data_IF_705449519938
#
_entry.id   IF_705449519938
#
_cell.length_a   1.000
_cell.length_b   1.000
_cell.length_c   1.000
_cell.angle_alpha   90.00
_cell.angle_beta   90.00
_cell.angle_gamma   90.00
#
_symmetry.space_group_name_H-M   'P 1'
#
loop_
_entity.id
_entity.type
_entity.pdbx_description
1 polymer ?
#
# COMPACT_ATOMS: atom_id res chain seq x y z
N UNK A 1 27.51 -7.75 20.71
CA UNK A 1 27.66 -8.89 19.23
C UNK A 1 25.90 -9.39 19.03
N UNK A 2 24.91 -9.77 19.84
CA UNK A 2 23.47 -10.12 19.67
C UNK A 2 22.71 -8.92 19.79
N UNK A 3 23.57 -8.17 20.44
CA UNK A 3 22.53 -6.62 20.60
C UNK A 3 22.34 -5.72 19.82
N UNK A 4 23.81 -5.72 19.21
CA UNK A 4 23.96 -5.03 18.07
C UNK A 4 23.28 -5.60 16.71
N UNK A 5 23.40 -7.05 16.41
CA UNK A 5 22.54 -7.29 15.35
C UNK A 5 21.53 -7.16 15.42
N UNK A 6 20.61 -7.63 16.60
CA UNK A 6 19.30 -7.02 17.03
C UNK A 6 18.37 -5.65 16.95
N UNK A 7 19.32 -4.81 16.55
CA UNK A 7 19.29 -2.80 16.53
C UNK A 7 19.86 -3.16 15.03
N UNK A 8 20.26 -4.04 14.34
CA UNK A 8 20.40 -3.56 13.06
C UNK A 8 19.04 -4.16 12.07
N UNK A 9 18.54 -5.40 12.69
CA UNK A 9 17.61 -6.02 12.48
C UNK A 9 16.42 -4.97 12.57
N UNK A 10 16.04 -4.30 13.43
CA UNK A 10 15.38 -3.61 13.65
C UNK A 10 14.64 -1.97 13.04
N UNK A 11 16.20 -1.56 12.30
CA UNK A 11 16.17 -0.32 11.59
C UNK A 11 15.82 -1.06 10.27
N UNK A 12 16.49 -2.02 9.93
CA UNK A 12 15.90 -2.82 8.50
C UNK A 12 14.45 -2.79 8.24
N UNK A 13 13.57 -3.72 9.22
CA UNK A 13 12.51 -3.86 9.46
C UNK A 13 11.57 -2.36 9.18
N UNK A 14 12.22 -1.21 9.68
CA UNK A 14 11.01 -0.08 9.72
C UNK A 14 11.62 0.53 8.40
N UNK A 15 12.83 0.31 8.03
CA UNK A 15 12.85 0.93 6.48
C UNK A 15 12.34 -0.33 5.43
N UNK A 16 12.20 -1.16 5.29
CA UNK A 16 11.51 -2.29 4.62
C UNK A 16 9.85 -1.83 4.32
N UNK A 17 9.59 -1.60 5.65
CA UNK A 17 7.81 -1.32 5.91
C UNK A 17 7.87 0.12 4.85
N UNK A 18 8.76 0.92 4.73
CA UNK A 18 8.58 2.27 4.44
C UNK A 18 8.40 1.74 2.91
N UNK A 19 9.55 1.13 2.19
CA UNK A 19 9.97 0.77 1.13
C UNK A 19 8.66 -0.49 0.26
N UNK A 20 8.40 -1.12 0.89
CA UNK A 20 7.08 -1.57 0.48
C UNK A 20 5.86 -0.60 0.18
N UNK A 21 5.67 0.25 1.21
CA UNK A 21 4.63 0.96 0.80
C UNK A 21 4.54 2.09 -0.65
N UNK A 22 6.20 2.64 -0.46
CA UNK A 22 6.09 3.03 -1.62
C UNK A 22 6.07 2.52 -3.30
N UNK A 23 6.59 0.82 -2.92
CA UNK A 23 6.81 0.24 -3.77
C UNK A 23 5.14 -0.38 -4.44
N UNK A 24 4.22 -0.45 -3.04
CA UNK A 24 2.64 -0.62 -3.14
C UNK A 24 1.86 0.73 -4.25
N UNK A 25 2.39 1.64 -3.76
CA UNK A 25 1.67 2.96 -4.19
C UNK A 25 1.63 3.28 -5.98
N UNK A 26 2.49 2.64 -6.16
CA UNK A 26 3.46 2.73 -7.70
C UNK A 26 3.33 1.57 -8.88
N UNK A 27 2.79 0.57 -7.88
CA UNK A 27 1.91 -0.45 -8.40
C UNK A 27 0.80 -0.15 -8.58
N UNK A 28 0.49 0.18 -7.63
CA UNK A 28 -1.17 0.60 -7.72
C UNK A 28 -1.33 1.59 -8.64
N UNK A 29 -0.66 2.99 -8.95
CA UNK A 29 -0.58 3.73 -10.25
C UNK A 29 -0.15 2.83 -11.34
N UNK A 30 0.61 1.93 -11.58
CA UNK A 30 0.85 1.26 -12.65
C UNK A 30 -0.16 0.29 -12.82
N UNK A 31 -1.03 -0.41 -12.18
CA UNK A 31 -2.06 -1.00 -12.42
C UNK A 31 -3.52 -0.59 -13.31
N UNK A 32 -3.90 0.55 -12.24
CA UNK A 32 -4.65 1.98 -12.62
C UNK A 32 -4.15 2.08 -14.55
N UNK A 33 -3.19 2.45 -15.01
CA UNK A 33 -3.03 2.94 -16.29
C UNK A 33 -2.62 1.72 -17.38
N UNK A 34 -2.39 0.58 -16.62
CA UNK A 34 -2.12 -0.71 -17.55
C UNK A 34 -3.83 -1.19 -17.83
N UNK A 35 -4.21 -1.40 -16.85
CA UNK A 35 -5.73 -2.35 -16.99
C UNK A 35 -6.98 -1.41 -17.03
N UNK A 36 -6.71 0.28 -16.70
CA UNK A 36 -7.91 1.30 -17.22
C UNK A 36 -7.41 2.37 -18.20
N UNK A 37 -6.84 1.89 -19.21
CA UNK A 37 -6.04 3.10 -20.10
C UNK A 37 -6.86 4.06 -20.79
N UNK A 38 -6.64 5.28 -21.20
CA UNK A 38 -7.54 6.19 -21.17
C UNK A 38 -7.94 5.94 -22.85
N UNK A 39 -7.76 4.91 -23.18
CA UNK A 39 -8.35 4.72 -24.89
C UNK A 39 -8.75 3.33 -25.24
N UNK A 40 -10.63 3.95 -25.26
CA UNK A 40 -11.80 3.11 -25.71
C UNK A 40 -11.67 1.72 -25.98
N UNK A 41 -11.02 0.91 -25.58
CA UNK A 41 -11.42 -0.49 -25.97
C UNK A 41 -12.22 -1.10 -24.38
N UNK A 42 -13.32 -1.02 -24.69
CA UNK A 42 -14.42 -1.67 -23.82
C UNK A 42 -14.24 -2.50 -23.02
N UNK A 43 -13.28 -3.67 -23.22
CA UNK A 43 -12.77 -4.87 -22.91
C UNK A 43 -11.60 -4.56 -21.78
N UNK A 44 -10.78 -4.04 -21.73
CA UNK A 44 -9.99 -4.07 -20.79
C UNK A 44 -10.70 -2.78 -19.31
N UNK A 45 -11.55 -1.75 -19.37
CA UNK A 45 -12.28 -1.64 -18.69
C UNK A 45 -13.06 -2.35 -17.97
N UNK A 46 -13.65 -3.21 -18.43
CA UNK A 46 -14.31 -4.19 -17.77
C UNK A 46 -13.37 -4.85 -17.43
N UNK A 47 -12.56 -5.54 -17.40
CA UNK A 47 -11.43 -6.27 -16.78
C UNK A 47 -10.76 -5.20 -15.29
N UNK A 48 -10.66 -4.53 -15.45
CA UNK A 48 -9.68 -3.45 -14.40
C UNK A 48 -11.50 -3.29 -13.40
N UNK A 49 -12.35 -3.09 -13.46
CA UNK A 49 -13.42 -2.86 -13.20
C UNK A 49 -13.98 -4.20 -11.82
N UNK A 50 -14.12 -5.20 -13.10
CA UNK A 50 -14.35 -7.02 -12.16
C UNK A 50 -12.86 -7.10 -11.09
N UNK A 51 -11.84 -6.67 -11.36
CA UNK A 51 -10.93 -6.90 -10.65
C UNK A 51 -10.78 -5.59 -9.29
N UNK A 52 -11.10 -4.29 -9.55
CA UNK A 52 -11.84 -3.86 -8.22
C UNK A 52 -12.61 -3.99 -7.56
N UNK A 53 -13.89 -4.72 -8.22
CA UNK A 53 -15.15 -5.23 -7.77
C UNK A 53 -14.62 -6.25 -6.31
N UNK A 54 -14.04 -7.01 -7.13
CA UNK A 54 -13.47 -8.34 -6.16
C UNK A 54 -12.28 -8.12 -5.18
N UNK A 55 -11.80 -6.77 -5.38
CA UNK A 55 -10.73 -6.18 -4.26
C UNK A 55 -11.30 -5.69 -3.47
N UNK A 56 -12.30 -5.00 -3.52
CA UNK A 56 -13.09 -4.51 -2.52
C UNK A 56 -14.09 -5.32 -1.71
N UNK A 57 -14.77 -6.40 -2.24
CA UNK A 57 -15.48 -7.46 -1.74
C UNK A 57 -14.86 -7.96 -0.81
N UNK A 58 -13.43 -8.38 -1.07
CA UNK A 58 -12.36 -8.99 -0.16
C UNK A 58 -12.26 -7.85 1.09
N UNK A 59 -11.97 -6.67 0.85
CA UNK A 59 -11.18 -5.69 2.36
C UNK A 59 -12.95 -6.42 3.00
N UNK A 60 -13.76 -5.43 2.99
CA UNK A 60 -15.16 -5.77 3.78
C UNK A 60 -15.11 -7.15 3.53
N UNK A 61 -15.02 -8.16 3.31
CA UNK A 61 -14.98 -9.47 3.84
C UNK A 61 -13.57 -9.46 5.08
N UNK A 62 -12.62 -9.63 4.49
CA UNK A 62 -11.50 -8.92 5.20
C UNK A 62 -11.40 -8.23 6.80
N UNK A 63 -12.32 -7.46 6.93
CA UNK A 63 -12.61 -6.48 8.09
C UNK A 63 -13.90 -7.32 8.89
N UNK A 64 -14.95 -7.86 8.15
CA UNK A 64 -15.52 -8.52 9.41
C UNK A 64 -15.07 -10.02 9.67
N UNK A 65 -14.46 -10.58 9.34
CA UNK A 65 -13.57 -11.77 9.42
C UNK A 65 -12.75 -11.42 10.30
N UNK A 66 -11.74 -10.26 10.62
CA UNK A 66 -10.74 -9.73 11.43
C UNK A 66 -11.80 -9.49 12.75
N UNK A 67 -13.26 -9.00 12.87
CA UNK A 67 -13.48 -8.63 13.71
C UNK A 67 -14.29 -9.78 14.41
N UNK A 68 -14.77 -10.96 13.71
CA UNK A 68 -14.90 -12.31 14.35
C UNK A 68 -13.79 -13.02 15.28
N UNK A 69 -12.84 -12.77 14.52
CA UNK A 69 -11.37 -13.60 15.03
C UNK A 69 -10.70 -13.07 16.31
N UNK A 70 -10.32 -11.84 15.86
CA UNK A 70 -9.88 -10.96 17.03
C UNK A 70 -10.39 -10.02 18.12
N UNK A 71 -12.39 -9.74 17.70
CA UNK A 71 -12.87 -8.99 18.76
C UNK A 71 -14.02 -9.82 19.43
N UNK A 72 -14.06 -10.93 19.81
CA UNK A 72 -15.02 -11.80 20.24
C UNK A 72 -15.55 -10.80 21.98
N UNK A 73 -14.69 -10.86 22.65
CA UNK A 73 -15.25 -10.06 23.77
C UNK A 73 -14.92 -8.51 23.51
N UNK A 74 -15.63 -7.82 24.55
CA UNK A 74 -15.39 -6.07 25.02
C UNK A 74 -13.96 -5.96 25.65
N UNK A 75 -13.48 -7.15 26.38
CA UNK A 75 -12.06 -7.01 26.72
C UNK A 75 -11.05 -6.46 25.93
N UNK A 76 -11.08 -6.69 24.74
CA UNK A 76 -10.02 -6.46 23.38
C UNK A 76 -9.83 -5.56 22.49
N UNK A 77 -10.15 -3.96 23.85
CA UNK A 77 -10.48 -2.76 23.18
C UNK A 77 -9.40 -2.13 22.18
N UNK A 78 -8.17 -2.63 22.47
CA UNK A 78 -7.16 -2.27 21.20
C UNK A 78 -7.42 -2.83 19.77
N UNK A 79 -7.59 -4.34 19.99
CA UNK A 79 -7.86 -4.89 18.96
C UNK A 79 -9.55 -4.37 17.95
N UNK A 80 -10.47 -4.18 18.62
CA UNK A 80 -11.45 -3.51 18.29
C UNK A 80 -11.58 -1.46 17.93
N UNK A 81 -10.58 -1.03 18.27
CA UNK A 81 -10.01 0.30 18.05
C UNK A 81 -9.33 0.14 16.45
N UNK A 82 -8.09 -0.51 16.40
CA UNK A 82 -7.78 -0.83 14.53
C UNK A 82 -8.41 -1.24 14.02
N UNK A 83 -9.73 -2.54 14.28
CA UNK A 83 -10.36 -2.68 12.99
C UNK A 83 -11.32 -1.44 12.97
N UNK A 84 -11.81 -0.92 13.88
CA UNK A 84 -12.80 -0.10 13.57
C UNK A 84 -12.11 1.34 12.69
N UNK A 85 -10.88 1.60 13.15
CA UNK A 85 -10.18 2.62 12.77
C UNK A 85 -9.44 2.39 11.02
N UNK A 86 -9.66 1.12 10.89
CA UNK A 86 -9.45 0.52 9.65
C UNK A 86 -10.52 0.57 8.92
N UNK A 87 -12.06 0.72 9.37
CA UNK A 87 -12.88 0.63 8.98
C UNK A 87 -13.74 2.08 8.35
N UNK A 88 -12.91 2.82 8.87
CA UNK A 88 -13.34 3.89 9.10
C UNK A 88 -12.59 5.03 7.70
N UNK A 89 -10.86 4.21 7.45
CA UNK A 89 -10.04 4.53 6.39
C UNK A 89 -10.92 4.07 5.30
N UNK A 90 -11.08 3.17 5.13
CA UNK A 90 -11.85 2.21 3.96
C UNK A 90 -13.30 2.46 3.31
N UNK A 91 -13.72 3.28 4.42
CA UNK A 91 -15.26 4.01 4.09
C UNK A 91 -14.88 5.43 3.89
N UNK A 92 -13.81 6.23 4.37
CA UNK A 92 -13.62 7.62 3.32
C UNK A 92 -13.15 6.83 2.17
N UNK A 93 -11.92 6.34 1.93
CA UNK A 93 -11.42 5.87 0.39
C UNK A 93 -12.64 5.37 -0.52
N UNK A 94 -13.50 4.76 0.02
CA UNK A 94 -14.42 4.36 -0.84
C UNK A 94 -15.33 5.74 -1.16
N UNK A 95 -15.76 6.50 -0.18
CA UNK A 95 -16.63 7.74 -0.58
C UNK A 95 -15.45 9.19 -1.32
N UNK A 96 -14.88 9.03 -1.69
CA UNK A 96 -13.79 9.95 -2.03
C UNK A 96 -13.44 9.40 -3.49
N UNK A 97 -13.35 7.94 -3.50
CA UNK A 97 -13.29 7.65 -5.08
C UNK A 97 -14.52 7.79 -5.69
N UNK A 98 -15.78 7.47 -4.99
CA UNK A 98 -17.19 7.57 -5.86
C UNK A 98 -17.06 9.40 -5.99
N UNK A 99 -16.59 10.12 -6.02
CA UNK A 99 -16.74 11.57 -5.58
C UNK A 99 -16.25 11.68 -6.91
N UNK A 100 -17.59 12.16 -7.78
CA UNK A 100 -17.81 12.49 -9.47
C UNK A 100 -16.40 13.15 -9.88
N UNK A 101 -15.93 13.68 -9.36
CA UNK A 101 -14.44 15.01 -9.70
C UNK A 101 -13.48 13.84 -10.18
N UNK A 102 -13.38 12.70 -9.37
CA UNK A 102 -12.13 11.99 -9.21
C UNK A 102 -12.45 10.19 -9.94
N UNK A 103 -13.50 10.28 -10.79
CA UNK A 103 -13.59 9.18 -11.69
C UNK A 103 -12.78 8.42 -12.56
N UNK A 104 -11.35 8.50 -12.07
CA UNK A 104 -10.23 7.68 -12.32
C UNK A 104 -9.54 6.37 -11.67
N UNK A 105 -9.92 6.77 -10.42
CA UNK A 105 -9.31 6.00 -9.32
C UNK A 105 -9.85 4.74 -8.30
N UNK A 106 -11.19 4.37 -9.31
CA UNK A 106 -11.98 2.98 -8.56
C UNK A 106 -10.74 2.32 -8.43
N UNK A 107 -10.34 1.61 -9.23
CA UNK A 107 -9.58 0.70 -9.45
C UNK A 107 -7.73 0.38 -8.70
N UNK A 108 -7.98 1.86 -8.23
CA UNK A 108 -6.40 1.91 -7.30
C UNK A 108 -7.03 2.42 -5.91
N UNK A 109 -8.16 2.75 -5.57
CA UNK A 109 -8.75 2.82 -4.47
C UNK A 109 -9.05 1.49 -3.70
N UNK A 110 -9.78 0.52 -4.92
CA UNK A 110 -10.22 -0.79 -4.40
C UNK A 110 -9.15 -1.97 -4.11
N UNK A 111 -7.73 -1.86 -4.46
CA UNK A 111 -6.45 -2.32 -4.15
C UNK A 111 -6.01 -1.68 -3.31
N UNK A 112 -5.98 -0.28 -2.68
CA UNK A 112 -5.21 0.02 -1.40
C UNK A 112 -5.97 -0.03 -0.11
N UNK A 113 -7.18 -0.45 -0.48
CA UNK A 113 -8.85 -0.81 0.86
C UNK A 113 -7.98 -1.76 1.05
N UNK A 114 -7.98 -3.33 0.10
CA UNK A 114 -7.37 -4.45 0.50
C UNK A 114 -5.40 -4.10 1.44
N UNK A 115 -4.84 -3.34 0.55
CA UNK A 115 -4.01 -3.45 1.05
C UNK A 115 -3.81 -2.62 3.20
N UNK A 116 -5.12 -1.62 3.20
CA UNK A 116 -5.18 -1.57 4.44
C UNK A 116 -5.40 -1.99 5.32
N UNK A 117 -6.51 -3.09 5.04
CA UNK A 117 -7.03 -4.28 5.44
C UNK A 117 -6.13 -5.51 5.74
N UNK A 118 -5.11 -5.58 4.77
CA UNK A 118 -3.76 -6.10 5.37
C UNK A 118 -2.82 -5.79 6.35
N UNK A 119 -3.04 -4.37 6.05
CA UNK A 119 -1.80 -3.77 7.18
C UNK A 119 -2.35 -3.82 8.75
N UNK A 120 -3.68 -3.67 8.58
CA UNK A 120 -4.71 -3.80 10.45
C UNK A 120 -4.16 -5.39 10.71
N UNK A 121 -4.29 -5.95 9.86
CA UNK A 121 -4.47 -7.69 10.02
C UNK A 121 -2.57 -7.97 10.69
N UNK A 122 -1.59 -7.51 9.93
CA UNK A 122 -0.47 -7.69 10.26
C UNK A 122 -0.36 -6.51 11.91
N UNK A 123 -0.68 -5.46 11.70
CA UNK A 123 -1.15 -4.97 13.11
C UNK A 123 -1.52 -5.86 14.19
N UNK A 124 -2.49 -6.68 14.46
CA UNK A 124 -3.34 -7.31 15.44
C UNK A 124 -2.23 -8.32 15.44
N UNK A 125 -1.53 -9.06 14.57
CA UNK A 125 -1.06 -10.14 14.79
C UNK A 125 0.04 -9.69 15.39
N UNK A 126 0.86 -8.90 15.61
CA UNK A 126 1.94 -8.23 16.26
C UNK A 126 1.60 -8.07 18.26
N UNK A 127 0.02 -7.95 18.03
CA UNK A 127 0.00 -7.91 19.53
C UNK A 127 0.34 -9.14 20.59
N UNK A 128 1.29 -8.32 21.88
CA UNK A 128 1.86 -9.80 21.97
C UNK A 128 0.38 -11.02 23.23
N UNK A 129 1.40 -11.65 22.73
CA UNK A 129 0.35 -13.13 23.76
C UNK A 129 -0.87 -12.96 24.57
N UNK A 130 -1.43 -12.67 24.12
CA UNK A 130 -2.71 -12.76 25.46
C UNK A 130 -3.93 -13.38 24.61
N UNK A 131 -3.84 -14.63 25.20
CA UNK A 131 -4.76 -15.96 24.47
C UNK A 131 -6.02 -15.99 25.09
N UNK A 132 -7.04 -14.58 25.29
CA UNK A 132 -7.81 -13.72 25.36
C UNK A 132 -8.51 -13.39 24.36
N UNK A 133 -7.71 -12.63 23.50
CA UNK A 133 -8.06 -11.58 22.49
C UNK A 133 -8.66 -12.75 20.89
N UNK A 134 -7.47 -13.71 20.96
CA UNK A 134 -7.57 -14.93 19.55
C UNK A 134 -8.76 -16.05 20.19
N UNK A 135 -9.38 -16.22 19.54
CA UNK A 135 -10.91 -17.53 19.38
C UNK A 135 -9.57 -18.37 19.50
N UNK A 136 -9.81 -19.58 20.40
CA UNK A 136 -8.75 -20.98 20.74
C UNK A 136 -9.03 -21.83 19.69
N UNK A 137 -10.06 -21.99 18.66
CA UNK A 137 -10.10 -22.85 17.49
C UNK A 137 -9.68 -22.06 16.79
N UNK A 138 -9.57 -20.48 16.43
CA UNK A 138 -8.39 -20.43 15.02
C UNK A 138 -6.81 -20.69 15.86
N UNK A 139 -6.33 -20.22 17.02
CA UNK A 139 -5.19 -20.79 17.31
C UNK A 139 -4.71 -21.91 16.76
N UNK A 140 -5.11 -23.23 17.13
CA UNK A 140 -4.91 -24.56 16.80
C UNK A 140 -4.68 -24.74 15.67
N UNK A 141 -5.52 -24.18 14.54
CA UNK A 141 -6.00 -24.57 12.97
C UNK A 141 -4.39 -23.82 12.49
N UNK A 142 -4.49 -22.77 12.80
CA UNK A 142 -3.75 -21.67 11.33
C UNK A 142 -2.25 -20.81 12.19
N UNK A 143 -1.12 -21.31 12.87
CA UNK A 143 -0.23 -20.67 13.44
C UNK A 143 0.52 -20.78 12.00
N UNK A 144 0.57 -22.37 11.49
CA UNK A 144 1.23 -22.37 10.45
C UNK A 144 0.80 -21.90 9.29
N UNK A 145 -0.03 -21.01 8.92
CA UNK A 145 -0.96 -20.37 8.16
C UNK A 145 -0.35 -18.93 8.13
N UNK A 146 -0.06 -18.89 8.89
CA UNK A 146 0.14 -17.06 9.71
C UNK A 146 1.64 -16.37 9.03
N UNK A 147 2.88 -17.51 9.32
CA UNK A 147 4.19 -17.61 8.59
C UNK A 147 4.02 -17.40 7.28
N UNK A 148 3.27 -18.76 6.83
CA UNK A 148 3.08 -19.22 5.17
C UNK A 148 2.14 -18.08 4.71
N UNK A 149 1.84 -16.78 5.06
CA UNK A 149 1.51 -16.15 4.79
C UNK A 149 2.28 -14.71 4.40
N UNK A 150 2.86 -14.49 5.58
CA UNK A 150 3.90 -13.64 6.05
C UNK A 150 5.17 -13.80 4.46
N UNK A 151 5.04 -15.10 4.21
CA UNK A 151 6.22 -15.47 3.28
C UNK A 151 6.06 -14.95 2.14
N UNK A 152 4.64 -15.60 1.68
CA UNK A 152 4.08 -15.22 0.50
C UNK A 152 3.89 -13.36 0.00
N UNK A 153 4.26 -12.33 1.41
CA UNK A 153 3.82 -11.51 1.30
C UNK A 153 5.09 -10.73 0.79
N UNK A 154 6.56 -11.01 1.76
CA UNK A 154 7.45 -10.84 1.33
C UNK A 154 8.06 -10.82 0.19
N UNK A 155 7.83 -12.29 -0.54
CA UNK A 155 7.80 -12.53 -2.02
C UNK A 155 7.69 -11.49 -2.87
N UNK A 156 5.94 -11.50 -2.65
CA UNK A 156 5.18 -10.37 -3.37
C UNK A 156 5.84 -8.81 -3.05
N UNK A 157 5.91 -8.45 -2.31
CA UNK A 157 6.57 -7.18 -1.86
C UNK A 157 8.03 -6.88 -2.62
N UNK A 158 9.12 -8.27 -2.60
CA UNK A 158 10.28 -8.15 -3.64
C UNK A 158 9.81 -7.98 -4.99
N UNK A 159 9.23 -8.46 -5.62
CA UNK A 159 8.70 -8.72 -7.07
C UNK A 159 8.01 -7.23 -7.23
N UNK A 160 7.22 -6.96 -6.31
CA UNK A 160 6.73 -5.32 -7.07
C UNK A 160 7.80 -4.54 -6.33
N UNK A 161 8.36 -4.40 -6.22
CA UNK A 161 9.70 -3.49 -6.21
C UNK A 161 10.47 -3.76 -7.01
N UNK A 162 10.61 -4.89 -7.50
CA UNK A 162 11.31 -5.20 -8.93
C UNK A 162 10.88 -4.70 -10.18
N UNK A 163 9.63 -4.58 -10.21
CA UNK A 163 8.45 -4.64 -11.14
C UNK A 163 8.55 -2.72 -11.36
N UNK A 164 8.50 -2.08 -9.72
CA UNK A 164 8.06 -1.08 -9.56
C UNK A 164 9.22 -0.35 -10.15
N UNK A 165 10.45 -0.71 -9.70
CA UNK A 165 11.90 -0.11 -9.96
C UNK A 165 12.01 -0.57 -11.90
N UNK A 166 11.61 -1.43 -12.19
CA UNK A 166 11.75 -1.56 -13.97
C UNK A 166 10.85 -0.83 -14.67
N UNK A 167 9.70 -0.65 -13.99
CA UNK A 167 8.59 0.08 -15.14
C UNK A 167 8.41 1.83 -15.08
N UNK A 168 8.97 1.84 -13.78
CA UNK A 168 9.02 3.94 -13.48
C UNK A 168 10.75 4.24 -13.40
N UNK A 169 11.19 4.36 -14.92
CA UNK A 169 12.32 4.87 -14.90
C UNK A 169 12.52 6.06 -14.12
N UNK A 170 11.55 7.19 -13.99
CA UNK A 170 11.59 8.20 -13.33
C UNK A 170 11.73 8.59 -11.97
N UNK A 171 11.40 7.54 -10.93
CA UNK A 171 11.21 7.47 -9.94
C UNK A 171 12.74 7.77 -8.94
N UNK A 172 13.80 7.59 -9.60
CA UNK A 172 15.20 7.57 -9.07
C UNK A 172 16.13 8.65 -9.82
N UNK A 173 15.28 9.23 -10.78
CA UNK A 173 16.23 10.36 -11.45
C UNK A 173 16.11 11.70 -10.44
N UNK A 174 16.95 11.38 -9.34
CA UNK A 174 17.18 13.15 -8.80
C UNK A 174 18.04 13.83 -9.76
N UNK A 175 17.12 14.71 -10.63
CA UNK A 175 16.94 15.81 -11.69
C UNK A 175 18.49 16.27 -11.05
N UNK A 176 19.38 16.79 -12.41
CA UNK A 176 19.97 17.49 -13.95
C UNK A 176 21.30 17.09 -14.31
N UNK A 177 21.30 16.51 -15.42
CA UNK A 177 21.74 17.62 -16.79
C UNK A 177 21.86 16.57 -18.21
N UNK A 178 21.79 16.89 -19.06
CA UNK A 178 21.81 17.22 -20.13
C UNK A 178 22.92 16.20 -20.88
N UNK A 179 23.15 15.06 -21.57
CA UNK A 179 24.03 14.55 -22.37
C UNK A 179 23.31 13.27 -23.04
N UNK A 180 23.10 13.46 -24.15
CA UNK A 180 22.35 12.67 -25.40
C UNK A 180 23.35 11.68 -25.87
N UNK A 181 23.37 10.64 -24.95
CA UNK A 181 24.86 9.46 -25.62
C UNK A 181 23.56 8.10 -25.64
N UNK A 182 23.53 7.53 -26.84
CA UNK A 182 22.85 6.20 -27.20
C UNK A 182 22.99 5.29 -26.51
N UNK A 183 23.67 5.06 -25.07
CA UNK A 183 24.36 3.68 -24.67
C UNK A 183 24.12 4.17 -23.35
N UNK A 184 23.45 5.19 -22.48
CA UNK A 184 23.11 5.25 -21.05
C UNK A 184 21.97 4.66 -20.52
N UNK A 185 21.86 3.11 -19.65
CA UNK A 185 21.15 2.62 -19.44
C UNK A 185 19.89 3.36 -18.35
N UNK A 186 18.53 3.32 -18.87
CA UNK A 186 17.83 4.06 -18.23
C UNK A 186 17.37 4.15 -16.61
N UNK A 187 18.51 3.33 -16.06
CA UNK A 187 18.02 2.83 -14.56
C UNK A 187 19.43 3.13 -13.28
N UNK A 188 19.70 3.51 -12.51
CA UNK A 188 20.85 3.46 -11.65
C UNK A 188 20.95 2.21 -10.73
N UNK A 189 21.79 1.44 -11.42
CA UNK A 189 22.59 0.20 -11.20
C UNK A 189 22.42 0.35 -9.76
N UNK A 190 22.76 1.23 -8.95
CA UNK A 190 22.81 1.28 -7.39
C UNK A 190 22.23 1.09 -6.32
N UNK A 191 21.01 1.63 -7.10
CA UNK A 191 18.99 1.36 -6.27
C UNK A 191 18.83 -0.29 -6.51
N UNK A 192 18.97 -0.66 -7.70
CA UNK A 192 18.28 -1.72 -8.41
C UNK A 192 19.10 -2.68 -7.28
N UNK A 193 20.17 -2.74 -7.00
CA UNK A 193 21.18 -3.83 -6.25
C UNK A 193 20.45 -3.08 -4.72
N UNK A 194 20.30 -2.26 -4.50
CA UNK A 194 20.43 -1.68 -2.65
C UNK A 194 18.53 -2.28 -2.75
N UNK A 195 17.52 -2.08 -3.47
CA UNK A 195 16.42 -2.51 -3.07
C UNK A 195 16.57 -4.18 -3.02
N UNK A 196 17.26 -4.63 -4.14
CA UNK A 196 17.28 -6.40 -4.31
C UNK A 196 18.21 -6.49 -2.98
N UNK A 197 19.44 -6.15 -2.35
CA UNK A 197 19.99 -6.77 -1.27
C UNK A 197 18.85 -6.84 0.13
N UNK A 198 17.93 -5.66 0.13
CA UNK A 198 17.19 -5.40 1.28
C UNK A 198 16.70 -6.44 1.13
N UNK A 199 15.47 -6.91 -0.08
CA UNK A 199 14.88 -7.93 -0.33
C UNK A 199 15.49 -8.77 -0.03
N UNK A 200 16.70 -9.09 -0.69
CA UNK A 200 17.39 -10.53 0.03
C UNK A 200 17.26 -10.39 2.18
N UNK A 201 18.18 -9.63 2.24
CA UNK A 201 17.96 -10.17 3.48
C UNK A 201 16.75 -10.33 4.73
N UNK A 202 15.62 -9.64 4.07
CA UNK A 202 13.95 -9.81 4.62
C UNK A 202 14.01 -11.22 4.51
N UNK A 203 14.19 -11.72 2.73
CA UNK A 203 13.92 -13.05 2.60
C UNK A 203 14.88 -14.21 3.42
N UNK A 204 15.94 -13.64 3.78
CA UNK A 204 16.32 -14.48 4.64
C UNK A 204 15.88 -14.34 6.11
N UNK A 205 15.87 -13.77 6.71
CA UNK A 205 15.06 -14.02 7.95
C UNK A 205 14.20 -14.34 8.03
N UNK A 206 12.99 -14.22 7.01
CA UNK A 206 11.72 -15.21 7.51
C UNK A 206 12.17 -16.32 7.24
N UNK A 207 13.39 -16.86 6.24
CA UNK A 207 13.88 -18.00 6.35
C UNK A 207 14.42 -18.74 7.38
N UNK A 208 15.44 -18.34 8.19
CA UNK A 208 15.60 -18.49 9.52
C UNK A 208 14.81 -18.26 10.81
N UNK A 209 13.70 -17.60 10.63
CA UNK A 209 12.23 -17.39 11.67
C UNK A 209 11.77 -19.08 11.39
N UNK A 210 11.88 -19.38 10.15
CA UNK A 210 11.37 -21.01 9.99
C UNK A 210 11.84 -22.30 10.01
N UNK A 211 13.39 -21.97 10.51
CA UNK A 211 14.17 -23.32 11.15
C UNK A 211 14.25 -23.42 12.39
N UNK A 212 13.93 -21.95 12.46
CA UNK A 212 14.16 -21.61 14.45
C UNK A 212 13.09 -22.10 15.71
N UNK A 213 12.16 -22.43 14.96
CA UNK A 213 10.64 -22.53 15.92
C UNK A 213 10.74 -23.23 17.04
N UNK A 214 11.37 -24.09 16.99
CA UNK A 214 11.80 -24.95 18.29
C UNK A 214 12.39 -24.17 19.57
N UNK A 215 13.22 -22.82 19.32
CA UNK A 215 14.03 -22.60 20.23
C UNK A 215 13.67 -20.88 20.59
N UNK A 216 13.04 -20.43 19.40
CA UNK A 216 13.45 -18.47 19.40
C UNK A 216 12.12 -18.12 19.20
N UNK A 217 11.03 -18.61 20.39
CA UNK A 217 9.73 -17.97 21.15
C UNK A 217 10.03 -17.02 21.55
N UNK A 218 10.97 -16.78 22.28
CA UNK A 218 11.32 -15.72 23.07
C UNK A 218 12.24 -14.43 22.55
N UNK A 219 12.68 -14.25 20.90
CA UNK A 219 12.97 -13.04 20.85
C UNK A 219 12.38 -12.66 19.13
N UNK A 220 10.78 -13.19 18.66
CA UNK A 220 10.54 -12.73 17.85
C UNK A 220 10.21 -11.14 17.85
N UNK A 221 10.91 -10.08 17.51
CA UNK A 221 11.11 -8.87 17.34
C UNK A 221 9.49 -8.02 17.13
N UNK A 222 9.11 -8.89 15.79
CA UNK A 222 7.54 -8.43 15.34
C UNK A 222 6.43 -8.89 16.11
N UNK A 223 6.77 -9.10 17.18
CA UNK A 223 5.85 -9.36 18.06
C UNK A 223 5.41 -8.68 19.25
N UNK A 224 4.86 -7.36 19.82
CA UNK A 224 4.86 -6.68 20.95
C UNK A 224 4.32 -5.27 20.54
N UNK A 225 4.09 -4.43 21.60
CA UNK A 225 3.03 -3.52 21.79
C UNK A 225 3.72 -2.22 20.77
N UNK A 226 5.38 -2.17 20.83
CA UNK A 226 5.79 -1.49 19.88
C UNK A 226 5.87 -1.60 18.54
N UNK A 227 5.93 -2.80 18.20
CA UNK A 227 5.93 -3.53 16.70
C UNK A 227 4.12 -2.84 16.25
N UNK A 228 3.52 -3.43 16.99
CA UNK A 228 1.70 -3.14 16.54
C UNK A 228 1.62 -1.36 16.27
N UNK A 229 2.09 -0.77 17.26
CA UNK A 229 1.95 1.09 16.97
C UNK A 229 2.94 1.45 15.49
N UNK A 230 4.08 0.56 15.74
CA UNK A 230 4.68 1.38 14.18
C UNK A 230 3.76 0.57 12.94
N UNK A 231 3.24 -0.59 12.99
CA UNK A 231 2.99 -1.01 11.55
C UNK A 231 1.66 -0.43 11.67
N UNK A 232 1.17 0.16 13.11
CA UNK A 232 -0.46 1.21 12.65
C UNK A 232 -0.23 2.45 12.53
N UNK A 233 0.90 3.03 12.85
CA UNK A 233 0.99 4.28 12.46
C UNK A 233 1.72 4.14 10.76
N UNK A 234 2.07 3.23 10.07
CA UNK A 234 2.68 2.99 8.67
C UNK A 234 1.29 2.46 8.19
N UNK A 235 0.34 2.18 8.73
CA UNK A 235 -1.31 1.99 7.71
C UNK A 235 -1.91 3.26 7.78
N UNK A 236 -1.75 4.35 8.92
CA UNK A 236 -2.93 5.18 9.01
C UNK A 236 -1.95 6.55 7.21
N UNK A 237 -0.40 6.14 8.10
CA UNK A 237 0.54 7.19 6.88
C UNK A 237 -0.01 7.07 5.59
N UNK A 238 0.31 5.23 5.33
CA UNK A 238 -0.19 5.00 3.85
C UNK A 238 -1.35 5.67 3.46
N UNK A 239 -2.58 5.16 4.07
CA UNK A 239 -3.84 5.71 3.68
C UNK A 239 -3.76 7.49 3.62
N UNK A 240 -3.19 8.20 4.26
CA UNK A 240 -3.44 9.70 4.01
C UNK A 240 -1.98 10.22 3.26
N UNK A 241 -1.46 9.63 3.05
CA UNK A 241 -0.38 9.66 1.13
C UNK A 241 -1.44 9.58 -0.07
N UNK A 242 -2.14 7.91 -0.04
CA UNK A 242 -3.18 7.67 -1.11
C UNK A 242 -3.87 8.73 -1.28
N UNK A 243 -4.81 9.01 0.06
CA UNK A 243 -5.78 10.06 0.00
C UNK A 243 -5.20 11.32 -0.54
N UNK A 244 -3.91 11.87 -0.27
CA UNK A 244 -3.15 13.22 -0.59
C UNK A 244 -3.03 13.07 -2.25
N UNK A 245 -2.52 11.67 -2.82
CA UNK A 245 -2.07 11.48 -4.15
C UNK A 245 -3.92 11.94 -4.76
N UNK A 246 -4.90 11.13 -4.19
CA UNK A 246 -6.02 11.69 -4.95
C UNK A 246 -6.99 13.23 -4.84
N UNK A 247 -6.56 13.57 -3.77
CA UNK A 247 -6.83 15.01 -3.83
C UNK A 247 -5.95 16.08 -4.35
N UNK A 248 -4.93 15.66 -4.34
CA UNK A 248 -3.93 16.72 -4.87
C UNK A 248 -3.93 17.89 -6.52
N UNK A 249 -4.86 16.37 -7.24
CA UNK A 249 -4.77 17.11 -8.91
C UNK A 249 -6.29 18.15 -8.75
N UNK A 250 -7.06 17.37 -7.81
CA UNK A 250 -8.35 18.68 -7.73
C UNK A 250 -8.55 19.93 -6.76
N UNK A 251 -7.10 20.02 -5.63
CA UNK A 251 -6.81 20.93 -5.32
C UNK A 251 -6.16 21.83 -6.20
N UNK A 252 -5.12 21.23 -6.75
CA UNK A 252 -4.28 22.37 -7.68
C UNK A 252 -5.01 22.84 -9.25
N UNK A 253 -5.81 22.10 -9.84
CA UNK A 253 -6.81 22.47 -10.75
C UNK A 253 -7.93 23.55 -9.99
N UNK A 254 -8.08 23.60 -8.78
CA UNK A 254 -9.39 24.79 -8.42
C UNK A 254 -8.75 26.38 -8.29
N UNK A 255 -7.37 25.96 -7.57
CA UNK A 255 -6.41 27.61 -7.94
C UNK A 255 -6.23 27.62 -9.21
N UNK A 256 -5.74 26.78 -10.28
CA UNK A 256 -5.76 27.20 -11.76
C UNK A 256 -7.26 28.23 -11.89
N UNK A 257 -7.94 27.52 -11.69
CA UNK A 257 -9.50 28.25 -12.27
C UNK A 257 -9.99 29.45 -11.31
N UNK A 258 -9.07 29.79 -10.27
CA UNK A 258 -9.39 31.27 -9.18
C UNK A 258 -8.43 32.30 -9.71
N UNK A 259 -7.21 31.78 -10.59
CA UNK A 259 -6.14 33.31 -10.85
C UNK A 259 -6.47 33.64 -12.02
N UNK A 260 -7.43 32.93 -13.07
CA UNK A 260 -8.26 33.90 -14.15
C UNK A 260 -8.73 34.79 -13.89
N UNK A 261 -8.58 36.26 -14.20
CA UNK A 261 -9.40 37.15 -13.62
C UNK A 261 -10.52 37.26 -14.81
N UNK A 262 -11.84 36.81 -14.55
CA UNK A 262 -13.16 37.15 -15.24
C UNK A 262 -12.66 38.55 -16.66
N UNK A 263 -12.59 37.92 -17.82
CA UNK A 263 -13.04 39.14 -19.23
C UNK A 263 -13.83 38.46 -19.20
N UNK A 264 -15.15 39.71 -19.24
CA UNK A 264 -16.15 39.03 -19.55
C UNK A 264 -16.81 38.63 -21.03
N UNK A 265 -16.56 37.82 -21.76
CA UNK A 265 -16.79 37.12 -23.21
C UNK A 265 -18.46 37.66 -23.25
N UNK A 266 -18.38 38.67 -23.81
CA UNK A 266 -19.37 38.82 -24.25
C UNK A 266 -18.80 40.50 -25.21
N UNK A 267 -19.43 40.62 -26.47
CA UNK A 267 -18.08 41.04 -27.93
C UNK A 267 -17.86 40.57 -28.36
N UNK A 268 -17.50 39.40 -29.75
CA UNK A 268 -17.38 39.72 -30.83
C UNK A 268 -18.30 38.17 -31.86
N UNK A 269 -19.43 38.23 -31.69
CA UNK A 269 -20.19 38.02 -32.94
C UNK A 269 -20.10 38.31 -34.28
N UNK A 270 -19.09 38.74 -34.93
CA UNK A 270 -19.30 39.30 -36.52
C UNK A 270 -18.72 38.13 -37.72
N UNK A 271 -19.66 37.64 -38.31
CA UNK A 271 -20.03 37.83 -39.96
C UNK A 271 -18.59 36.99 -40.55
N UNK A 272 -18.92 36.01 -40.90
CA UNK A 272 -17.49 35.45 -42.37
C UNK A 272 -17.36 36.51 -43.40
N UNK A 273 -16.08 35.97 -43.93
CA UNK A 273 -16.20 36.22 -45.30
C UNK A 273 -14.98 35.75 -45.68
N UNK A 274 -14.83 34.61 -46.79
CA UNK A 274 -13.60 34.56 -47.92
C UNK A 274 -12.44 34.82 -47.48
N UNK A 275 -11.68 34.26 -47.90
CA UNK A 275 -10.35 33.60 -48.81
C UNK A 275 -9.54 32.26 -48.46
#
# INVERSE_FOLDING_TARGET
MISDFGLIFNTFNRIFLVLQLVSVIEFITWCNDNWMPDSQTKQCDLIGLFFATISCLASYFGIVAMYFMYAPEKACMFNIFFITWTAILVNVLMIVSLHSKVNRGLLSSAIMSSYIVFLCWSTIQSEPSNDKCKTRKWISDNDNWTTILGFLIAIFAIVMATLSTGTDSKFFQFREVEVESDDEIPYQYEVFHFILSIGAMHFAMLFISWELDHTTKRWSIDVGWISTWVKFINETFAASLFLWKLISPVVLNKDIQTEEPSLPYSYLHFDGIMF
#
